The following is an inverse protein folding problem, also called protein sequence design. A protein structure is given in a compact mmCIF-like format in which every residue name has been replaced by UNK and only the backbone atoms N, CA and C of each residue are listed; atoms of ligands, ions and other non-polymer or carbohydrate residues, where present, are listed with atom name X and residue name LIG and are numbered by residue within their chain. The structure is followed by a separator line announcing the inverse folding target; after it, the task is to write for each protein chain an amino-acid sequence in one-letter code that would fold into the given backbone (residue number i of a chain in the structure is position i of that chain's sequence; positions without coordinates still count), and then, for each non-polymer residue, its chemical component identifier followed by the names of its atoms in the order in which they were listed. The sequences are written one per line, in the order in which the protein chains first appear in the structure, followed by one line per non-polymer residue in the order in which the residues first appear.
data_IF_756513170921
#
_entry.id   IF_756513170921
#
_cell.length_a   1.000
_cell.length_b   1.000
_cell.length_c   1.000
_cell.angle_alpha   90.00
_cell.angle_beta   90.00
_cell.angle_gamma   90.00
#
_symmetry.space_group_name_H-M   'P 1'
#
loop_
_entity.id
_entity.type
_entity.pdbx_description
1 polymer ?
#
# COMPACT_ATOMS: atom_id res chain seq x y z
N UNK A 1 -12.32 15.18 -18.51
CA UNK A 1 -11.59 15.35 -17.28
C UNK A 1 -10.32 14.25 -17.60
N UNK A 2 -9.33 14.47 -17.22
CA UNK A 2 -8.33 13.40 -17.43
C UNK A 2 -8.10 12.54 -16.38
N UNK A 3 -7.13 11.41 -15.90
CA UNK A 3 -6.68 11.08 -14.73
C UNK A 3 -5.03 11.26 -14.45
N UNK A 4 -5.02 11.00 -13.13
CA UNK A 4 -3.61 10.82 -12.78
C UNK A 4 -2.90 9.61 -11.97
N UNK A 5 -1.94 9.29 -12.18
CA UNK A 5 -1.65 8.45 -11.38
C UNK A 5 -0.25 8.43 -10.67
N UNK A 6 -0.64 8.19 -9.42
CA UNK A 6 -0.15 8.29 -8.09
C UNK A 6 0.76 7.04 -7.64
N UNK A 7 2.14 6.77 -6.88
CA UNK A 7 2.07 5.68 -6.16
C UNK A 7 2.40 6.72 -4.78
N UNK A 8 2.01 5.50 -4.22
CA UNK A 8 2.17 6.00 -2.51
C UNK A 8 3.23 5.23 -2.26
N UNK A 9 3.87 5.79 -1.61
CA UNK A 9 5.56 4.92 -1.10
C UNK A 9 5.68 4.98 0.72
N UNK A 10 5.88 4.54 0.91
CA UNK A 10 6.18 4.55 2.31
C UNK A 10 8.45 4.48 2.44
N UNK A 11 8.62 5.82 3.37
CA UNK A 11 9.72 6.38 3.05
C UNK A 11 10.51 5.14 4.64
N UNK A 12 11.20 4.09 4.46
CA UNK A 12 11.44 3.48 6.61
C UNK A 12 13.08 3.35 6.59
N UNK A 13 13.65 3.84 5.49
CA UNK A 13 15.54 4.36 5.51
C UNK A 13 16.21 4.74 6.67
N UNK A 14 14.82 5.38 7.39
CA UNK A 14 15.23 6.37 8.94
C UNK A 14 15.49 5.65 9.91
N UNK A 15 14.41 4.38 9.76
CA UNK A 15 14.06 3.98 11.06
C UNK A 15 14.73 2.25 11.05
N UNK A 16 15.87 2.38 11.58
CA UNK A 16 16.78 1.28 11.68
C UNK A 16 16.45 -0.24 11.85
N UNK A 17 15.08 -0.21 12.52
CA UNK A 17 14.71 -1.50 12.93
C UNK A 17 13.48 -2.03 12.53
N UNK A 18 12.73 -1.37 11.26
CA UNK A 18 11.80 -1.75 10.45
C UNK A 18 12.56 -2.77 9.55
N UNK A 19 12.38 -4.09 9.99
CA UNK A 19 12.87 -5.10 8.91
C UNK A 19 11.58 -5.37 7.92
N UNK A 20 11.27 -6.36 7.38
CA UNK A 20 10.31 -7.01 6.43
C UNK A 20 9.02 -6.43 6.62
N UNK A 21 8.15 -5.80 5.66
CA UNK A 21 7.23 -5.06 5.62
C UNK A 21 6.07 -6.66 4.88
N UNK A 22 5.24 -7.17 6.05
CA UNK A 22 4.72 -8.52 5.62
C UNK A 22 2.94 -8.39 5.39
N UNK A 23 2.94 -7.72 6.05
CA UNK A 23 1.48 -6.91 5.90
C UNK A 23 0.44 -5.72 5.96
N UNK A 24 -0.43 -5.09 5.07
CA UNK A 24 -1.24 -3.64 4.53
C UNK A 24 -2.55 -4.37 5.28
N UNK A 25 -2.97 -3.81 6.26
CA UNK A 25 -4.46 -3.95 6.46
C UNK A 25 -5.21 -3.16 7.41
N UNK A 26 -6.74 -3.52 7.11
CA UNK A 26 -7.55 -2.60 8.26
C UNK A 26 -8.15 -3.43 9.56
N UNK A 27 -8.62 -3.25 10.56
CA UNK A 27 -9.01 -3.84 11.74
C UNK A 27 -9.92 -2.68 12.42
N UNK A 28 -10.87 -3.37 13.15
CA UNK A 28 -11.89 -2.42 13.65
C UNK A 28 -11.26 -0.91 14.23
N UNK A 29 -12.12 -0.24 13.97
CA UNK A 29 -11.75 1.15 14.28
C UNK A 29 -10.17 2.13 13.66
N UNK A 30 -9.61 1.08 12.52
CA UNK A 30 -8.23 1.43 12.26
C UNK A 30 -8.79 0.86 10.52
N UNK A 31 -9.79 1.60 9.92
CA UNK A 31 -9.73 0.82 8.18
C UNK A 31 -8.76 0.98 7.41
N UNK A 32 -8.63 0.18 6.57
CA UNK A 32 -7.97 0.18 5.16
C UNK A 32 -9.26 1.31 4.70
N UNK A 33 -8.72 2.25 4.17
CA UNK A 33 -9.63 2.91 2.78
C UNK A 33 -8.75 3.41 1.80
N UNK A 34 -8.80 3.10 1.03
CA UNK A 34 -8.79 3.79 -1.12
C UNK A 34 -9.52 4.32 -1.28
N UNK A 35 -8.68 5.85 -2.13
CA UNK A 35 -9.86 6.57 -2.65
C UNK A 35 -11.16 6.09 -4.20
N UNK A 36 -11.71 6.81 -4.29
CA UNK A 36 -11.96 6.09 -5.75
C UNK A 36 -10.86 6.23 -6.93
N UNK A 37 -10.69 5.27 -7.39
CA UNK A 37 -9.80 4.45 -8.51
C UNK A 37 -9.98 4.19 -9.96
N UNK A 38 -9.48 4.35 -10.75
CA UNK A 38 -9.61 3.59 -11.86
C UNK A 38 -9.17 2.06 -11.95
N UNK A 39 -10.06 1.83 -12.47
CA UNK A 39 -9.98 0.13 -12.16
C UNK A 39 -9.59 -0.73 -13.52
N UNK A 40 -8.89 -1.00 -14.46
CA UNK A 40 -9.01 -1.75 -15.49
C UNK A 40 -9.50 -2.82 -15.73
N UNK A 41 -10.30 -3.42 -16.91
CA UNK A 41 -11.07 -4.16 -16.75
C UNK A 41 -10.18 -5.82 -16.47
N UNK A 42 -11.25 -6.59 -15.86
CA UNK A 42 -10.45 -8.16 -16.34
C UNK A 42 -10.40 -8.87 -17.99
N UNK A 43 -9.17 -9.16 -18.18
CA UNK A 43 -8.16 -9.74 -17.09
C UNK A 43 -7.13 -9.01 -17.28
N UNK A 44 -7.03 -8.07 -17.55
CA UNK A 44 -5.69 -7.42 -17.63
C UNK A 44 -5.67 -6.65 -16.46
N UNK A 45 -6.44 -5.93 -15.52
CA UNK A 45 -6.71 -4.88 -14.38
C UNK A 45 -5.99 -6.40 -12.97
N UNK A 46 -5.34 -5.97 -11.78
CA UNK A 46 -5.36 -6.29 -10.91
C UNK A 46 -5.60 -5.51 -9.89
N UNK A 47 -6.11 -6.29 -8.79
CA UNK A 47 -6.49 -5.17 -7.49
C UNK A 47 -5.76 -5.36 -6.51
N UNK A 48 -4.65 -6.07 -6.61
CA UNK A 48 -3.39 -6.38 -5.82
C UNK A 48 -1.79 -6.89 -6.43
N UNK A 49 -0.59 -6.08 -5.91
CA UNK A 49 0.55 -6.50 -6.11
C UNK A 49 0.76 -5.65 -8.20
N UNK A 50 1.09 -6.00 -9.12
CA UNK A 50 1.43 -5.16 -10.19
C UNK A 50 0.94 -6.27 -11.48
N UNK A 51 0.51 -5.14 -12.23
CA UNK A 51 0.07 -5.08 -13.88
C UNK A 51 0.83 -6.26 -14.56
N UNK A 52 1.23 -7.80 -14.77
CA UNK A 52 2.33 -8.12 -15.20
C UNK A 52 2.45 -7.75 -16.86
N UNK A 53 3.56 -7.01 -16.83
CA UNK A 53 4.57 -6.77 -18.46
C UNK A 53 3.80 -7.16 -19.23
N UNK A 54 3.69 -8.56 -19.40
CA UNK A 54 3.01 -9.73 -20.68
C UNK A 54 1.92 -9.02 -20.87
N UNK A 55 0.80 -8.34 -20.10
CA UNK A 55 -0.67 -7.72 -20.63
C UNK A 55 -0.60 -6.53 -20.73
N UNK A 56 0.49 -5.90 -20.72
CA UNK A 56 0.38 -4.41 -21.32
C UNK A 56 0.21 -4.31 -23.38
N UNK A 57 0.70 -5.37 -23.87
CA UNK A 57 0.62 -5.36 -25.21
C UNK A 57 -1.18 -5.17 -25.91
N UNK A 58 -1.73 -6.11 -24.92
CA UNK A 58 -3.02 -6.16 -25.21
C UNK A 58 -4.36 -5.69 -24.58
N UNK A 59 -3.26 -4.71 -23.43
CA UNK A 59 -4.04 -3.56 -23.27
C UNK A 59 -3.65 -2.61 -22.75
N UNK A 60 -3.27 -1.44 -22.97
CA UNK A 60 -1.87 -0.30 -22.93
C UNK A 60 -2.75 0.61 -21.57
N UNK A 61 -3.84 0.63 -21.80
CA UNK A 61 -4.19 1.00 -20.45
C UNK A 61 -4.41 0.15 -19.17
N UNK A 62 -4.16 -0.95 -19.09
CA UNK A 62 -4.17 -1.94 -17.94
C UNK A 62 -2.22 -1.35 -17.17
N UNK A 63 -1.76 -0.23 -17.70
CA UNK A 63 -0.20 -0.14 -17.04
C UNK A 63 -0.74 1.41 -15.76
N UNK A 64 -2.25 1.83 -16.14
CA UNK A 64 -2.63 2.74 -15.18
C UNK A 64 -3.81 2.19 -13.99
N UNK A 65 -3.72 0.91 -14.06
CA UNK A 65 -4.47 0.11 -12.93
C UNK A 65 -4.37 0.82 -11.86
N UNK A 66 -5.39 0.52 -11.06
CA UNK A 66 -5.37 1.23 -9.16
C UNK A 66 -5.18 -0.49 -8.40
N UNK A 67 -4.15 -0.66 -8.09
CA UNK A 67 -3.95 -1.74 -6.81
C UNK A 67 -2.89 -1.42 -5.39
N UNK A 68 -3.12 -2.49 -4.79
CA UNK A 68 -2.57 -2.03 -3.48
C UNK A 68 -1.37 -3.75 -3.17
N UNK A 69 0.01 -2.92 -2.58
CA UNK A 69 1.13 -4.19 -2.79
C UNK A 69 1.55 -3.99 -1.22
N UNK A 70 2.78 -4.63 -1.49
CA UNK A 70 3.69 -4.77 0.22
C UNK A 70 5.31 -4.54 -0.91
N UNK A 71 5.76 -3.62 -1.61
CA UNK A 71 6.95 -3.53 -2.23
C UNK A 71 7.12 -4.30 -3.78
N UNK A 72 5.85 -4.34 -4.13
CA UNK A 72 6.07 -4.72 -5.98
C UNK A 72 6.27 -3.66 -6.25
N UNK A 73 7.25 -3.43 -7.28
CA UNK A 73 7.06 -1.98 -7.91
C UNK A 73 7.58 -2.53 -9.34
N UNK A 74 7.49 -4.28 -10.04
CA UNK A 74 7.59 -4.88 -11.10
C UNK A 74 7.68 -6.03 -11.22
N UNK A 75 8.47 -6.86 -12.03
CA UNK A 75 8.06 -8.39 -12.02
C UNK A 75 8.70 -8.89 -11.04
N UNK A 76 8.96 -8.61 -9.96
CA UNK A 76 10.14 -9.49 -9.09
C UNK A 76 9.03 -10.03 -7.64
N UNK A 77 8.56 -10.12 -8.25
CA UNK A 77 7.44 -10.73 -6.81
C UNK A 77 6.84 -12.10 -7.72
N UNK A 78 7.54 -13.13 -6.96
CA UNK A 78 7.17 -14.72 -7.69
C UNK A 78 5.53 -14.95 -7.52
N UNK A 79 5.16 -15.72 -8.43
CA UNK A 79 3.43 -15.51 -8.58
C UNK A 79 2.93 -16.46 -7.15
N UNK A 80 1.88 -15.71 -6.98
CA UNK A 80 1.84 -16.30 -5.37
C UNK A 80 2.06 -15.96 -4.11
N UNK A 81 3.27 -14.81 -4.62
CA UNK A 81 3.92 -13.89 -3.04
C UNK A 81 2.97 -13.61 -1.92
N UNK A 82 2.30 -12.44 -2.76
CA UNK A 82 0.80 -11.56 -1.83
C UNK A 82 -0.25 -12.68 -2.20
N UNK A 83 -1.26 -13.03 -0.86
CA UNK A 83 -2.60 -13.09 -1.21
C UNK A 83 -3.37 -12.42 0.22
N UNK A 84 -4.67 -12.48 0.16
CA UNK A 84 -5.48 -11.63 0.67
C UNK A 84 -6.50 -12.42 1.60
N UNK A 85 -6.51 -11.81 2.76
CA UNK A 85 -7.60 -12.07 3.65
C UNK A 85 -8.61 -10.93 4.01
N UNK A 86 -10.16 -11.69 3.87
CA UNK A 86 -11.10 -10.73 3.85
C UNK A 86 -11.07 -9.47 3.32
N UNK A 87 -10.22 -9.24 2.04
CA UNK A 87 -10.45 -7.90 1.27
C UNK A 87 -11.47 -8.41 0.12
N UNK A 88 -12.03 -7.46 -0.14
CA UNK A 88 -13.26 -7.62 -1.18
C UNK A 88 -12.97 -6.25 -2.09
N UNK A 89 -12.75 -6.04 -2.95
CA UNK A 89 -12.39 -5.53 -4.00
C UNK A 89 -13.40 -4.78 -5.45
N UNK A 90 -14.61 -5.88 -5.14
CA UNK A 90 -15.68 -6.05 -6.20
C UNK A 90 -16.16 -4.51 -6.39
N UNK A 91 -16.27 -3.99 -4.88
CA UNK A 91 -16.92 -2.27 -5.32
C UNK A 91 -15.91 -1.22 -5.69
N UNK A 92 -14.81 -1.39 -5.38
CA UNK A 92 -13.62 -0.57 -5.75
C UNK A 92 -13.75 -0.15 -7.31
N UNK A 93 -13.63 1.20 -7.41
CA UNK A 93 -13.80 1.48 -8.71
C UNK A 93 -13.44 3.43 -8.93
N UNK A 94 -13.51 4.08 -9.91
CA UNK A 94 -13.44 5.05 -10.46
C UNK A 94 -14.67 6.24 -9.66
N UNK A 95 -15.73 5.42 -9.12
CA UNK A 95 -16.54 6.35 -8.58
C UNK A 95 -17.10 5.88 -6.79
N UNK A 96 -16.46 4.61 -6.86
CA UNK A 96 -16.69 3.81 -5.35
C UNK A 96 -14.93 3.72 -5.01
N UNK A 97 -15.03 4.16 -3.55
CA UNK A 97 -13.45 3.97 -2.68
C UNK A 97 -13.46 2.51 -2.12
N UNK A 98 -12.34 1.79 -1.74
CA UNK A 98 -12.36 0.74 -0.80
C UNK A 98 -12.42 1.10 0.57
N UNK A 99 -13.49 0.37 1.65
CA UNK A 99 -13.15 0.31 2.95
C UNK A 99 -13.52 -0.97 3.47
N UNK A 100 -11.99 -1.76 4.32
CA UNK A 100 -11.96 -2.84 5.16
C UNK A 100 -11.84 -2.55 6.52
N UNK A 101 -12.62 -3.12 7.19
CA UNK A 101 -12.13 -3.07 8.70
C UNK A 101 -12.37 -4.14 9.00
N UNK A 102 -11.79 -5.53 8.27
CA UNK A 102 -11.37 -6.93 9.02
C UNK A 102 -10.70 -7.18 7.82
N UNK A 103 -9.44 -7.30 6.99
CA UNK A 103 -9.05 -7.68 5.83
C UNK A 103 -7.72 -7.57 5.75
N UNK A 104 -6.76 -8.03 5.16
CA UNK A 104 -5.06 -7.71 5.17
C UNK A 104 -5.06 -8.35 3.70
N UNK A 105 -3.43 -7.41 3.06
CA UNK A 105 -3.05 -8.04 2.42
C UNK A 105 -1.69 -8.39 2.93
N UNK A 106 -1.05 -9.53 2.28
CA UNK A 106 0.01 -10.40 2.91
C UNK A 106 0.67 -10.71 2.85
N UNK A 107 2.29 -11.48 2.67
CA UNK A 107 2.98 -11.73 1.87
C UNK A 107 2.73 -13.44 3.32
N UNK A 108 2.89 -14.82 1.56
CA UNK A 108 2.57 -16.01 2.36
C UNK A 108 3.69 -16.06 3.46
N UNK A 109 4.68 -15.85 3.06
CA UNK A 109 5.81 -16.33 3.67
C UNK A 109 6.90 -14.58 4.83
N UNK A 110 6.50 -14.37 5.76
CA UNK A 110 6.89 -12.88 6.34
C UNK A 110 8.35 -12.74 6.12
N UNK A 111 9.10 -13.50 5.98
CA UNK A 111 10.39 -13.49 6.13
C UNK A 111 10.78 -12.86 4.44
N UNK A 112 10.11 -13.09 3.56
CA UNK A 112 10.13 -12.76 2.39
C UNK A 112 9.76 -11.08 2.31
N UNK A 113 8.73 -10.87 2.59
CA UNK A 113 8.56 -9.55 3.21
C UNK A 113 9.18 -8.61 2.65
N UNK A 114 8.70 -7.01 2.41
CA UNK A 114 9.50 -5.69 1.43
C UNK A 114 10.39 -5.47 2.52
N UNK A 115 11.72 -4.88 1.95
CA UNK A 115 12.68 -4.86 2.98
C UNK A 115 11.81 -3.61 3.45
N UNK A 116 12.65 -3.26 4.77
CA UNK A 116 12.41 -1.83 5.31
C UNK A 116 13.72 -0.78 5.32
N UNK A 117 14.76 -1.34 4.43
CA UNK A 117 16.25 -0.79 4.03
C UNK A 117 15.69 0.86 3.04
N UNK A 118 14.71 0.96 2.69
CA UNK A 118 14.38 1.97 1.99
C UNK A 118 13.01 2.63 1.68
N UNK A 119 12.76 2.65 0.41
CA UNK A 119 11.31 2.98 -0.37
C UNK A 119 10.57 1.61 -0.76
N UNK A 120 9.55 1.86 0.26
CA UNK A 120 8.37 0.66 -0.54
C UNK A 120 7.36 0.68 -0.93
N UNK A 121 6.85 0.56 -2.48
CA UNK A 121 5.46 0.40 -2.90
C UNK A 121 4.42 0.31 -2.37
N UNK A 122 3.37 0.60 -1.66
CA UNK A 122 2.48 0.54 -1.24
C UNK A 122 1.18 0.06 -2.07
N UNK A 123 1.22 1.14 -2.82
CA UNK A 123 -0.23 1.31 -4.08
C UNK A 123 0.31 1.77 -4.98
N UNK A 124 -0.59 1.64 -6.27
CA UNK A 124 -0.28 2.40 -7.25
C UNK A 124 -2.36 3.32 -7.16
N UNK A 125 -2.15 4.41 -7.36
CA UNK A 125 -3.60 4.97 -7.61
C UNK A 125 -3.83 6.26 -8.79
N UNK A 126 -4.77 5.82 -9.67
CA UNK A 126 -5.04 6.16 -11.14
C UNK A 126 -6.31 7.44 -10.60
N UNK A 127 -6.58 8.56 -10.26
CA UNK A 127 -7.75 9.02 -9.89
C UNK A 127 -7.78 10.11 -10.63
N UNK A 128 -9.16 10.84 -10.42
CA UNK A 128 -9.60 11.87 -11.84
C UNK A 128 -8.62 13.22 -11.16
N UNK A 129 -8.39 13.71 -12.76
CA UNK A 129 -7.60 14.81 -12.30
C UNK A 129 -7.84 15.98 -11.67
N UNK A 130 -7.33 16.71 -10.71
CA UNK A 130 -7.94 17.75 -9.99
C UNK A 130 -8.45 17.51 -8.62
N UNK A 131 -8.86 16.38 -8.55
CA UNK A 131 -9.75 15.69 -7.28
C UNK A 131 -8.88 15.99 -5.96
N UNK A 132 -8.96 16.37 -5.00
CA UNK A 132 -8.17 15.59 -3.75
C UNK A 132 -9.13 14.19 -3.31
N UNK A 133 -7.93 13.34 -3.21
CA UNK A 133 -8.20 12.08 -2.20
C UNK A 133 -7.36 11.98 -1.02
N UNK A 134 -7.59 11.21 -0.87
CA UNK A 134 -7.07 11.01 1.00
C UNK A 134 -7.35 9.49 1.09
N UNK A 135 -6.72 8.71 1.56
CA UNK A 135 -7.01 6.93 2.31
C UNK A 135 -5.75 7.02 3.69
N UNK A 136 -6.35 5.49 4.02
CA UNK A 136 -5.61 5.13 5.34
C UNK A 136 -5.50 3.93 5.39
N UNK A 137 -4.36 2.85 5.72
CA UNK A 137 -4.51 1.46 6.16
C UNK A 137 -3.18 1.93 7.64
N UNK A 138 -3.24 0.22 7.90
CA UNK A 138 -2.22 -0.31 9.14
C UNK A 138 -1.03 -0.95 8.08
N UNK A 139 0.03 -1.01 8.63
CA UNK A 139 1.32 -1.85 8.58
C UNK A 139 1.56 -3.23 9.68
N UNK A 140 2.25 -3.63 9.02
CA UNK A 140 2.63 -4.94 10.03
C UNK A 140 3.84 -5.19 9.49
N UNK A 141 5.11 -5.60 9.80
CA UNK A 141 6.48 -5.98 9.70
C UNK A 141 7.42 -6.29 11.01
N UNK A 142 8.51 -7.29 10.69
CA UNK A 142 9.19 -7.85 11.14
C UNK A 142 10.50 -6.94 11.75
N UNK A 143 10.95 -7.48 13.17
CA UNK A 143 11.67 -6.32 13.14
C UNK A 143 12.86 -7.00 12.96
N UNK A 144 14.08 -6.73 12.27
CA UNK A 144 15.57 -7.10 11.62
C UNK A 144 16.66 -7.62 12.60
N UNK A 145 16.45 -6.64 13.93
CA UNK A 145 17.65 -6.60 14.64
C UNK A 145 17.02 -6.44 15.81
N UNK A 146 17.88 -6.33 17.01
CA UNK A 146 17.41 -5.66 18.27
C UNK A 146 17.88 -4.15 18.35
N UNK A 147 16.97 -3.38 18.38
CA UNK A 147 17.38 -1.92 18.54
C UNK A 147 16.53 -1.45 19.73
N UNK A 148 17.56 -1.42 20.81
CA UNK A 148 16.73 -1.30 22.19
C UNK A 148 16.51 0.29 22.70
N UNK A 149 16.12 0.92 21.98
CA UNK A 149 15.05 2.13 21.34
C UNK A 149 13.96 2.09 21.13
N UNK A 150 13.94 1.22 20.40
CA UNK A 150 12.82 1.11 19.44
C UNK A 150 11.44 0.33 19.82
N UNK A 151 10.38 0.98 20.77
CA UNK A 151 9.70 -0.06 21.25
C UNK A 151 8.89 -1.30 20.24
N UNK A 152 8.78 -2.30 20.44
CA UNK A 152 8.51 -3.56 19.77
C UNK A 152 9.76 -4.34 18.89
N UNK A 153 11.00 -3.74 18.73
CA UNK A 153 11.77 -4.21 18.57
C UNK A 153 13.20 -4.81 19.51
N UNK A 154 12.79 -4.55 20.44
CA UNK A 154 13.68 -4.52 22.04
C UNK A 154 14.32 -6.37 21.88
N UNK A 155 13.97 -7.53 21.13
CA UNK A 155 14.47 -8.62 21.04
C UNK A 155 15.09 -9.00 19.73
N UNK A 156 15.06 -7.95 18.26
CA UNK A 156 14.97 -8.24 17.44
C UNK A 156 14.58 -9.72 16.10
N UNK A 157 12.94 -10.11 17.27
CA UNK A 157 12.26 -11.31 16.68
C UNK A 157 10.78 -10.77 16.82
N UNK A 158 10.33 -9.80 17.34
CA UNK A 158 8.89 -9.30 17.17
C UNK A 158 8.60 -8.69 16.18
N UNK A 159 7.39 -8.52 15.55
CA UNK A 159 6.61 -8.13 15.39
C UNK A 159 6.25 -6.52 15.37
N UNK A 160 6.74 -5.66 14.48
CA UNK A 160 5.76 -4.29 14.93
C UNK A 160 4.87 -3.75 14.15
N UNK A 161 3.92 -2.69 14.64
CA UNK A 161 2.94 -2.61 14.02
C UNK A 161 2.79 -1.26 14.10
N UNK A 162 2.19 -0.47 12.60
CA UNK A 162 1.72 1.24 12.37
C UNK A 162 0.32 1.13 12.30
N UNK A 163 -0.51 1.45 12.99
CA UNK A 163 -1.71 1.64 12.74
C UNK A 163 -1.77 3.37 12.23
N UNK A 164 -2.80 3.34 11.02
CA UNK A 164 -3.89 4.80 10.87
C UNK A 164 -2.66 5.49 10.39
N UNK A 165 -1.88 4.92 9.09
CA UNK A 165 -1.06 5.85 8.01
C UNK A 165 -2.01 6.07 7.28
N UNK A 166 -1.71 7.41 7.12
CA UNK A 166 -2.82 8.80 6.59
C UNK A 166 -1.83 8.68 5.61
N UNK A 167 -2.74 9.13 3.77
CA UNK A 167 -1.88 9.48 2.77
C UNK A 167 -2.97 10.57 2.18
N UNK A 168 -2.81 11.71 2.02
CA UNK A 168 -3.67 12.62 1.44
C UNK A 168 -2.85 13.39 0.09
N UNK A 169 -3.50 13.92 -1.15
CA UNK A 169 -3.40 15.26 -1.84
C UNK A 169 -4.17 15.71 -1.98
N UNK A 170 -3.89 17.00 -1.31
CA UNK A 170 -4.58 18.21 -1.34
C UNK A 170 -4.87 18.99 -2.20
N UNK A 171 -4.35 18.88 -3.47
CA UNK A 171 -4.54 19.75 -4.69
C UNK A 171 -3.77 18.88 -5.74
N UNK A 172 -4.36 18.20 -6.99
CA UNK A 172 -3.88 17.79 -8.06
C UNK A 172 -3.36 18.44 -8.97
N UNK A 173 -2.57 19.69 -8.84
CA UNK A 173 -1.50 20.00 -9.42
C UNK A 173 -0.01 19.63 -9.80
N UNK A 174 0.21 19.38 -10.86
CA UNK A 174 1.25 18.55 -11.50
C UNK A 174 2.43 18.26 -10.78
N UNK A 175 2.42 17.36 -9.62
CA UNK A 175 4.22 17.04 -9.27
C UNK A 175 4.44 16.33 -7.87
N UNK A 176 3.68 16.96 -6.76
CA UNK A 176 3.46 15.96 -5.63
C UNK A 176 2.42 16.45 -4.39
N UNK A 177 1.50 14.98 -4.13
CA UNK A 177 1.21 14.87 -3.08
C UNK A 177 1.89 15.09 -1.69
N UNK A 178 1.77 15.61 -1.02
CA UNK A 178 2.35 15.44 0.69
C UNK A 178 1.67 14.30 1.76
N UNK A 179 2.49 13.72 1.61
CA UNK A 179 2.38 12.81 3.12
C UNK A 179 1.95 13.32 4.24
N UNK A 180 0.84 12.83 4.61
CA UNK A 180 0.16 13.34 5.94
C UNK A 180 1.03 13.37 7.22
N UNK A 181 1.34 14.13 7.87
CA UNK A 181 2.16 13.70 8.93
C UNK A 181 1.58 12.88 9.77
N UNK A 182 1.78 12.00 10.63
CA UNK A 182 0.99 11.45 12.01
C UNK A 182 0.36 12.68 12.61
N UNK A 183 -0.66 12.07 13.59
CA UNK A 183 -1.07 13.20 14.49
C UNK A 183 0.16 12.87 15.71
N UNK A 184 0.98 14.07 16.12
CA UNK A 184 1.52 13.97 17.26
C UNK A 184 1.00 13.02 18.52
N UNK A 185 2.05 12.71 19.35
CA UNK A 185 1.57 11.55 20.33
C UNK A 185 0.41 12.26 21.17
N UNK A 186 -0.11 11.29 21.82
CA UNK A 186 -1.03 12.19 22.66
C UNK A 186 -0.20 12.56 24.04
N UNK A 187 -0.80 13.73 24.70
CA UNK A 187 0.33 14.50 25.73
C UNK A 187 0.42 13.15 26.87
#
# INVERSE_FOLDING_TARGET
AGYATYRIVGHFGQVPAVGDIYALFGSPGHALVMPPAFQAALPFGVDFGTVPEALLPFDPDARFDSWVTLGADGPALEPGALSTIGLDFSSWSDSTGLRVEDGALTFLHPQHGASGDGDVVLAQLTVRSGVAFSGSFSLQGRCHAVHPLEAGCEDGKSDWVILDIIFACVSAGAGSCQAAQPPPPPP
#
